data_IF_431318281458
#
_entry.id   IF_431318281458
#
_cell.length_a   1.000
_cell.length_b   1.000
_cell.length_c   1.000
_cell.angle_alpha   90.00
_cell.angle_beta   90.00
_cell.angle_gamma   90.00
#
_symmetry.space_group_name_H-M   'P 1'
#
loop_
_entity.id
_entity.type
_entity.pdbx_description
1 polymer ?
#
# COMPACT_ATOMS: atom_id res chain seq x y z
N UNK A 1 -10.75 -1.34 -26.18
CA UNK A 1 -9.78 -1.98 -26.10
C UNK A 1 -8.58 -2.17 -26.46
N UNK A 2 -7.75 -1.22 -26.72
CA UNK A 2 -5.66 -1.41 -26.95
C UNK A 2 -5.60 -1.20 -25.56
N UNK A 3 -5.33 -2.13 -25.10
CA UNK A 3 -5.09 -2.60 -23.77
C UNK A 3 -3.24 -2.86 -24.05
N UNK A 4 -2.35 -2.24 -23.22
CA UNK A 4 -1.20 -1.30 -23.25
C UNK A 4 -0.25 -2.82 -23.86
N UNK A 5 -0.64 -4.05 -23.74
CA UNK A 5 0.15 -4.84 -24.45
C UNK A 5 0.45 -4.50 -26.18
N UNK A 6 -0.71 -3.83 -26.08
CA UNK A 6 -0.46 -3.48 -28.24
C UNK A 6 0.64 -2.29 -28.55
N UNK A 7 1.08 -1.85 -27.02
CA UNK A 7 1.81 -0.77 -27.58
C UNK A 7 3.69 -1.45 -27.59
N UNK A 8 3.54 -2.32 -26.65
CA UNK A 8 5.20 -3.09 -27.05
C UNK A 8 4.97 -4.09 -27.96
N UNK A 9 4.16 -4.78 -27.83
CA UNK A 9 4.36 -5.50 -29.35
C UNK A 9 4.22 -4.39 -30.52
N UNK A 10 4.02 -3.32 -30.95
CA UNK A 10 4.66 -2.84 -32.18
C UNK A 10 5.40 -2.24 -32.07
N UNK A 11 5.99 -1.61 -30.86
CA UNK A 11 7.14 -1.20 -31.29
C UNK A 11 8.37 -2.00 -30.78
N UNK A 12 8.53 -3.03 -30.59
CA UNK A 12 9.58 -4.10 -30.40
C UNK A 12 10.34 -4.88 -31.71
N UNK A 13 9.23 -4.76 -32.86
CA UNK A 13 10.16 -4.52 -34.31
C UNK A 13 10.48 -3.94 -34.64
N UNK A 14 10.03 -2.68 -34.56
CA UNK A 14 10.89 -1.33 -34.88
C UNK A 14 12.13 -0.81 -34.46
N UNK A 15 12.10 -1.62 -32.90
CA UNK A 15 13.49 -1.41 -32.04
C UNK A 15 14.49 -2.66 -32.72
N UNK A 16 14.14 -3.53 -33.19
CA UNK A 16 14.76 -4.80 -33.47
C UNK A 16 15.57 -4.67 -34.75
N UNK A 17 14.86 -4.16 -36.21
CA UNK A 17 15.13 -4.37 -37.49
C UNK A 17 16.45 -3.46 -37.82
N UNK A 18 17.09 -3.58 -36.90
CA UNK A 18 18.68 -3.51 -37.75
C UNK A 18 20.09 -3.22 -36.51
N UNK A 19 18.90 -4.03 -35.29
CA UNK A 19 20.27 -3.94 -34.20
C UNK A 19 20.79 -5.32 -33.96
N UNK A 20 20.18 -6.78 -34.37
CA UNK A 20 20.65 -7.92 -34.28
C UNK A 20 21.06 -7.85 -32.28
N UNK A 21 22.18 -8.61 -32.03
CA UNK A 21 22.94 -8.89 -30.69
C UNK A 21 22.96 -7.55 -30.12
N UNK A 22 22.83 -6.71 -30.76
CA UNK A 22 22.89 -5.04 -29.77
C UNK A 22 21.17 -4.68 -29.19
N UNK A 23 20.36 -5.06 -29.12
CA UNK A 23 19.05 -5.36 -28.65
C UNK A 23 19.41 -5.34 -26.98
N UNK A 24 20.35 -6.43 -26.84
CA UNK A 24 20.56 -7.16 -25.48
C UNK A 24 21.31 -6.45 -24.86
N UNK A 25 21.82 -5.29 -25.33
CA UNK A 25 22.87 -4.54 -24.43
C UNK A 25 21.61 -2.94 -24.25
N UNK A 26 20.62 -2.51 -24.86
CA UNK A 26 19.21 -2.05 -25.08
C UNK A 26 18.48 -2.16 -23.67
N UNK A 27 18.38 -3.67 -23.85
CA UNK A 27 17.53 -4.28 -22.82
C UNK A 27 18.25 -4.10 -20.98
N UNK A 28 19.44 -4.64 -21.13
CA UNK A 28 20.59 -4.44 -19.86
C UNK A 28 20.77 -3.30 -19.83
N UNK A 29 20.74 -2.43 -20.72
CA UNK A 29 20.71 -0.31 -20.01
C UNK A 29 19.48 0.08 -19.48
N UNK A 30 18.57 -0.29 -20.01
CA UNK A 30 16.97 -0.03 -19.50
C UNK A 30 17.03 -1.13 -18.06
N UNK A 31 17.54 -2.14 -18.11
CA UNK A 31 17.04 -2.62 -16.65
C UNK A 31 18.30 -2.35 -15.79
N UNK A 32 19.39 -1.98 -15.77
CA UNK A 32 20.42 -1.02 -15.34
C UNK A 32 19.64 0.54 -14.63
N UNK A 33 19.55 1.33 -15.41
CA UNK A 33 18.44 2.53 -15.60
C UNK A 33 17.73 2.38 -14.78
N UNK A 34 16.74 1.54 -14.64
CA UNK A 34 15.44 1.14 -14.20
C UNK A 34 16.08 1.01 -12.49
N UNK A 35 16.75 0.16 -12.16
CA UNK A 35 17.73 -0.40 -11.22
C UNK A 35 18.24 0.45 -10.07
N UNK A 36 19.14 1.52 -11.07
CA UNK A 36 19.47 2.78 -10.43
C UNK A 36 18.55 3.79 -10.08
N UNK A 37 17.50 3.80 -11.01
CA UNK A 37 16.53 4.84 -10.50
C UNK A 37 15.98 4.14 -9.68
N UNK A 38 15.46 3.35 -9.38
CA UNK A 38 14.86 2.43 -7.99
C UNK A 38 15.44 2.79 -6.63
N UNK A 39 16.89 2.42 -6.69
CA UNK A 39 17.82 2.50 -5.88
C UNK A 39 17.98 3.83 -4.99
N UNK A 40 17.72 5.02 -6.05
CA UNK A 40 17.88 6.46 -5.34
C UNK A 40 16.65 7.00 -5.39
N UNK A 41 15.60 6.56 -5.90
CA UNK A 41 14.12 7.62 -5.49
C UNK A 41 12.99 6.44 -5.17
N UNK A 42 13.17 5.13 -5.03
CA UNK A 42 12.30 4.56 -4.15
C UNK A 42 12.37 4.56 -2.86
N UNK A 43 11.55 4.86 -1.55
CA UNK A 43 11.32 4.98 -0.50
C UNK A 43 10.63 3.20 -0.04
N UNK A 44 11.55 2.65 0.72
CA UNK A 44 10.75 1.76 1.18
C UNK A 44 9.65 1.75 2.51
N UNK A 45 7.93 1.75 1.32
CA UNK A 45 6.75 1.86 2.07
C UNK A 45 6.37 0.25 2.17
N UNK A 46 6.77 -0.99 2.86
CA UNK A 46 6.59 -2.21 3.09
C UNK A 46 6.27 -2.45 4.62
N UNK A 47 5.05 -2.29 5.29
CA UNK A 47 4.81 -2.88 6.53
C UNK A 47 4.34 -1.36 7.00
N UNK A 48 4.24 -0.27 6.12
CA UNK A 48 3.84 0.69 6.90
C UNK A 48 2.44 1.12 6.41
N UNK A 49 1.72 1.74 7.51
CA UNK A 49 0.56 2.55 7.04
C UNK A 49 0.42 3.54 6.29
N UNK A 50 -0.89 4.00 5.63
CA UNK A 50 -0.40 5.35 4.63
C UNK A 50 -0.51 6.86 5.31
N UNK A 51 -0.87 6.82 6.56
CA UNK A 51 -0.24 7.86 7.28
C UNK A 51 1.19 8.00 7.57
N UNK A 52 1.89 6.77 7.81
CA UNK A 52 2.82 6.73 7.86
C UNK A 52 4.12 6.65 6.42
N UNK A 53 4.12 6.18 5.47
CA UNK A 53 4.13 6.64 4.75
C UNK A 53 4.35 7.97 3.93
N UNK A 54 3.00 8.90 4.23
CA UNK A 54 3.27 10.37 4.33
C UNK A 54 4.30 10.93 5.37
N UNK A 55 3.93 10.54 6.43
CA UNK A 55 5.12 11.09 7.26
C UNK A 55 6.78 10.63 7.20
N UNK A 56 6.61 9.48 6.46
CA UNK A 56 8.21 9.19 5.76
C UNK A 56 8.61 9.90 4.90
N UNK A 57 7.92 10.62 3.46
CA UNK A 57 8.37 11.41 2.52
C UNK A 57 8.26 12.85 3.00
N UNK A 58 7.84 13.25 3.52
CA UNK A 58 7.84 14.26 4.74
C UNK A 58 9.36 14.63 5.39
N UNK A 59 10.11 13.81 5.71
CA UNK A 59 11.10 14.10 6.39
C UNK A 59 11.73 14.48 5.26
N UNK A 60 13.08 15.37 5.32
CA UNK A 60 13.76 15.94 4.49
C UNK A 60 14.53 15.14 4.44
N UNK A 61 15.89 14.84 5.67
CA UNK A 61 17.06 13.82 5.76
C UNK A 61 16.74 12.64 5.83
N UNK A 62 15.68 11.99 5.32
CA UNK A 62 15.98 10.58 5.05
C UNK A 62 16.57 10.73 3.60
N UNK A 63 17.00 9.39 2.91
CA UNK A 63 17.47 8.93 2.22
C UNK A 63 17.00 7.75 1.80
N UNK A 64 16.41 7.64 0.37
CA UNK A 64 15.71 6.29 -0.10
C UNK A 64 16.36 4.77 -0.04
N UNK A 65 17.79 4.97 0.24
CA UNK A 65 18.50 3.91 0.97
C UNK A 65 18.90 3.43 2.36
N UNK A 66 18.50 4.54 2.81
CA UNK A 66 18.51 4.40 4.36
C UNK A 66 17.00 4.35 5.35
N UNK A 67 15.81 4.67 3.84
CA UNK A 67 14.62 4.21 4.63
C UNK A 67 13.71 2.85 5.01
N UNK A 68 14.98 1.91 4.49
CA UNK A 68 14.55 0.60 5.57
C UNK A 68 15.07 0.34 6.52
N UNK A 69 15.87 1.22 7.75
CA UNK A 69 16.01 1.37 9.37
C UNK A 69 14.87 2.28 9.67
N UNK A 70 14.07 3.27 8.91
CA UNK A 70 13.41 4.57 9.52
C UNK A 70 11.77 3.45 9.88
N UNK A 71 11.60 4.26 11.40
CA UNK A 71 10.44 3.81 11.91
C UNK A 71 9.78 5.07 12.39
N UNK A 72 8.41 4.82 12.61
CA UNK A 72 7.65 5.29 12.80
C UNK A 72 7.72 5.38 14.40
N UNK A 73 7.35 7.07 14.88
CA UNK A 73 7.57 7.11 16.34
C UNK A 73 6.12 6.41 17.16
N UNK A 74 6.52 5.33 18.05
CA UNK A 74 6.11 4.71 18.62
C UNK A 74 5.77 2.92 18.24
N UNK A 75 6.51 2.63 17.40
CA UNK A 75 6.26 1.24 16.96
C UNK A 75 8.08 0.28 17.59
N UNK A 76 8.05 -0.75 17.81
CA UNK A 76 9.41 -1.34 18.22
C UNK A 76 9.59 -2.81 17.21
N UNK A 77 9.23 -2.83 16.19
CA UNK A 77 9.29 -3.76 15.65
C UNK A 77 8.70 -3.59 14.21
N UNK A 78 9.41 -3.13 13.15
CA UNK A 78 8.81 -2.71 11.90
C UNK A 78 8.53 -4.06 11.13
N UNK A 79 8.47 -5.15 11.29
CA UNK A 79 8.34 -6.48 10.55
C UNK A 79 7.12 -7.00 11.29
N UNK A 80 6.81 -6.71 12.38
CA UNK A 80 5.49 -7.03 12.86
C UNK A 80 4.24 -6.25 11.62
N UNK A 81 3.71 -7.14 11.41
CA UNK A 81 2.55 -6.55 9.90
C UNK A 81 1.28 -6.73 11.18
N UNK A 82 0.64 -5.86 11.46
CA UNK A 82 -0.15 -6.38 11.98
C UNK A 82 -1.33 -6.40 11.15
N UNK A 83 -1.76 -7.87 11.46
CA UNK A 83 -2.70 -8.57 11.00
C UNK A 83 -4.22 -7.54 10.74
N UNK A 84 -4.71 -6.79 11.84
CA UNK A 84 -5.68 -6.03 12.21
C UNK A 84 -5.63 -4.97 11.01
N UNK A 85 -4.70 -4.23 9.93
CA UNK A 85 -5.02 -3.41 9.89
C UNK A 85 -5.38 -3.64 8.11
N UNK A 86 -5.16 -5.26 7.72
CA UNK A 86 -6.05 -5.59 6.57
C UNK A 86 -7.18 -6.52 6.73
N UNK A 87 -7.49 -7.09 7.75
CA UNK A 87 -8.76 -7.83 8.52
C UNK A 87 -9.25 -6.77 8.64
N UNK A 88 -9.19 -5.58 9.18
CA UNK A 88 -10.51 -4.51 8.89
C UNK A 88 -11.26 -4.27 7.89
N UNK A 89 -10.73 -4.34 6.64
CA UNK A 89 -11.04 -3.59 5.41
C UNK A 89 -11.98 -5.05 4.40
N UNK A 90 -11.85 -5.90 5.09
CA UNK A 90 -12.54 -6.90 3.60
C UNK A 90 -13.19 -8.04 4.85
N UNK A 91 -13.41 -8.09 6.10
CA UNK A 91 -14.34 -9.02 6.56
C UNK A 91 -15.62 -8.04 6.81
N UNK A 92 -16.81 -9.52 6.32
CA UNK A 92 -18.24 -9.31 6.44
C UNK A 92 -18.55 -9.07 7.90
N UNK A 93 -17.84 -9.82 9.07
CA UNK A 93 -17.80 -9.77 10.46
C UNK A 93 -17.80 -9.03 10.97
N UNK A 94 -17.06 -7.70 10.04
CA UNK A 94 -16.74 -6.56 11.12
C UNK A 94 -17.91 -5.48 10.90
N UNK A 95 -18.40 -5.69 9.23
CA UNK A 95 -19.46 -5.21 9.63
C UNK A 95 -21.02 -5.36 10.22
N UNK A 96 -21.13 -6.97 10.76
CA UNK A 96 -22.39 -6.98 11.39
C UNK A 96 -22.10 -6.87 13.21
N UNK A 97 -20.85 -7.10 13.30
CA UNK A 97 -20.65 -6.54 14.81
C UNK A 97 -20.53 -4.64 15.00
N UNK A 98 -20.21 -4.41 14.31
CA UNK A 98 -20.61 -2.90 14.30
C UNK A 98 -21.78 -2.32 14.06
N UNK A 99 -23.07 -3.30 13.27
CA UNK A 99 -24.66 -2.86 13.47
C UNK A 99 -25.23 -3.44 14.55
N UNK A 100 -24.57 -4.63 15.27
CA UNK A 100 -24.75 -5.34 16.38
C UNK A 100 -24.78 -4.38 17.22
N UNK A 101 -23.90 -3.45 17.34
CA UNK A 101 -23.37 -2.66 18.70
C UNK A 101 -24.61 -1.32 18.59
N UNK A 102 -24.33 -0.99 17.75
CA UNK A 102 -25.48 0.31 16.88
C UNK A 102 -26.69 -0.04 17.18
N UNK A 103 -27.32 -1.16 17.22
CA UNK A 103 -28.75 -1.91 17.73
C UNK A 103 -29.01 -2.04 18.75
N UNK A 104 -27.67 -2.87 19.84
CA UNK A 104 -28.21 -2.48 21.09
C UNK A 104 -27.91 -1.47 21.79
N UNK A 105 -27.10 -0.21 21.21
CA UNK A 105 -27.32 0.84 21.68
C UNK A 105 -28.64 1.51 21.61
N UNK A 106 -29.46 1.29 20.60
CA UNK A 106 -31.13 1.53 20.27
C UNK A 106 -32.10 0.76 21.31
N UNK A 107 -31.75 -0.33 21.62
CA UNK A 107 -32.42 -1.35 22.33
C UNK A 107 -31.63 -0.73 24.25
N UNK A 108 -31.07 -0.20 24.45
CA UNK A 108 -30.76 -0.21 25.55
C UNK A 108 -31.66 1.41 25.89
N UNK A 109 -31.77 2.12 25.16
CA UNK A 109 -32.30 3.39 25.32
C UNK A 109 -33.98 3.51 25.40
N UNK A 110 -34.80 2.52 25.43
CA UNK A 110 -36.27 2.44 25.49
C UNK A 110 -36.55 1.49 26.66
N UNK A 111 -36.25 1.48 28.15
CA UNK A 111 -36.43 1.24 29.36
C UNK A 111 -37.54 2.11 30.00
N UNK A 112 -38.26 2.37 29.92
CA UNK A 112 -38.89 3.24 30.51
C UNK A 112 -38.40 2.94 32.16
N UNK A 113 -38.27 4.62 32.88
CA UNK A 113 -37.58 4.39 33.92
C UNK A 113 -38.96 3.89 34.86
N UNK A 114 -38.33 3.05 36.17
CA UNK A 114 -39.37 2.20 37.10
C UNK A 114 -40.71 3.03 37.61
N UNK A 115 -40.74 4.65 37.58
CA UNK A 115 -41.75 5.37 38.16
C UNK A 115 -43.31 5.14 37.27
N UNK A 116 -43.49 5.25 36.08
CA UNK A 116 -44.52 4.96 35.31
C UNK A 116 -45.05 3.70 35.29
N UNK A 117 -45.27 2.35 36.10
CA UNK A 117 -45.34 1.17 36.49
C UNK A 117 -46.28 1.26 37.55
N UNK A 118 -46.89 2.28 38.11
CA UNK A 118 -47.39 2.48 39.79
C UNK A 118 -49.59 2.68 39.41
#
# INVERSE_FOLDING_TARGET
MIEGNFLIGFLTPFADSGISYGFGFVFFGTNLAAGIMVYFLLYETKSLALEQVDVMYSQKNLKPWHSSEWMPAGYIDRNKRVPETFERRCSPIGQSMGLQNMRKSREGSESPPPYLQA
#
